data_IF_457869626667
#
_entry.id   IF_457869626667
#
_cell.length_a   1.000
_cell.length_b   1.000
_cell.length_c   1.000
_cell.angle_alpha   90.00
_cell.angle_beta   90.00
_cell.angle_gamma   90.00
#
_symmetry.space_group_name_H-M   'P 1'
#
loop_
_entity.id
_entity.type
_entity.pdbx_description
1 polymer ?
#
# COMPACT_ATOMS: atom_id res chain seq x y z
N UNK A 1 -4.24 4.48 20.75
CA UNK A 1 -4.89 4.29 19.29
C UNK A 1 -4.00 4.05 18.71
N UNK A 2 -3.62 2.75 18.12
CA UNK A 2 -2.45 2.55 17.64
C UNK A 2 -2.40 3.35 15.81
N UNK A 3 -4.00 3.34 15.38
CA UNK A 3 -3.55 4.26 14.21
C UNK A 3 -3.34 5.45 14.40
N UNK A 4 -3.37 6.39 15.19
CA UNK A 4 -3.00 7.38 15.81
C UNK A 4 -1.61 7.74 15.98
N UNK A 5 -0.87 6.82 16.64
CA UNK A 5 0.14 6.36 17.04
C UNK A 5 1.58 6.23 15.70
N UNK A 6 0.86 5.28 14.54
CA UNK A 6 1.68 4.90 13.81
C UNK A 6 1.07 5.61 11.92
N UNK A 7 0.40 6.58 12.52
CA UNK A 7 -0.27 6.94 11.32
C UNK A 7 -1.21 6.31 10.57
N UNK A 8 -1.31 5.00 10.53
CA UNK A 8 -1.69 3.90 9.31
C UNK A 8 -3.15 3.43 10.22
N UNK A 9 -3.98 3.35 8.73
CA UNK A 9 -5.43 2.83 8.42
C UNK A 9 -5.12 1.48 9.28
N UNK A 10 -5.77 1.08 9.80
CA UNK A 10 -5.83 -0.75 10.01
C UNK A 10 -6.41 -1.42 8.86
N UNK A 11 -6.35 -1.84 8.26
CA UNK A 11 -7.11 -2.86 7.01
C UNK A 11 -6.33 -4.60 7.04
N UNK A 12 -7.29 -5.11 6.69
CA UNK A 12 -6.90 -6.83 6.22
C UNK A 12 -5.36 -7.02 5.47
N UNK A 13 -4.50 -7.89 6.20
CA UNK A 13 -3.41 -7.95 5.49
C UNK A 13 -2.08 -6.65 6.15
N UNK A 14 -2.07 -6.30 6.90
CA UNK A 14 -1.31 -5.51 7.86
C UNK A 14 -0.55 -6.34 8.74
N UNK A 15 0.93 -6.82 9.06
CA UNK A 15 1.30 -7.56 9.59
C UNK A 15 0.89 -7.54 11.09
N UNK A 16 1.00 -6.69 11.68
CA UNK A 16 0.78 -6.40 12.76
C UNK A 16 -0.86 -7.24 13.38
N UNK A 17 -1.94 -7.57 12.06
CA UNK A 17 -3.32 -7.91 12.50
C UNK A 17 -2.54 -9.18 12.80
N UNK A 18 -1.51 -10.16 12.05
CA UNK A 18 -1.27 -11.57 11.90
C UNK A 18 -0.57 -12.15 12.78
N UNK A 19 0.07 -11.22 13.50
CA UNK A 19 0.64 -11.72 15.03
C UNK A 19 0.15 -12.55 15.85
N UNK A 20 -1.19 -12.23 15.58
CA UNK A 20 -1.71 -13.50 16.82
C UNK A 20 -2.05 -14.79 16.56
N UNK A 21 -1.50 -15.57 15.17
CA UNK A 21 -1.16 -16.88 14.63
C UNK A 21 -0.04 -17.17 15.21
N UNK A 22 0.97 -16.43 15.70
CA UNK A 22 2.01 -16.60 16.45
C UNK A 22 2.14 -17.35 17.70
N UNK A 23 1.33 -16.92 18.45
CA UNK A 23 0.91 -16.90 20.06
C UNK A 23 0.57 -18.57 20.38
N UNK A 24 0.28 -19.10 19.15
CA UNK A 24 0.44 -20.57 19.52
C UNK A 24 2.27 -21.45 20.26
N UNK A 25 2.58 -20.90 20.45
CA UNK A 25 4.06 -21.31 20.18
C UNK A 25 4.78 -20.03 20.96
N UNK A 26 5.63 -20.20 22.80
CA UNK A 26 6.55 -19.72 23.07
C UNK A 26 8.15 -19.14 22.40
N UNK A 27 7.82 -19.30 21.66
CA UNK A 27 9.54 -18.80 20.44
C UNK A 27 9.39 -17.06 20.54
N UNK A 28 10.68 -16.98 20.16
CA UNK A 28 11.10 -15.30 19.95
C UNK A 28 11.51 -15.23 18.96
N UNK A 29 10.48 -14.68 18.12
CA UNK A 29 10.33 -14.36 16.56
C UNK A 29 11.15 -13.21 16.30
N UNK A 30 12.05 -12.90 15.76
CA UNK A 30 12.51 -12.21 14.44
C UNK A 30 11.59 -11.95 13.66
N UNK A 31 11.41 -10.38 13.58
CA UNK A 31 10.86 -9.30 12.22
C UNK A 31 11.28 -9.30 11.55
N UNK A 32 10.92 -10.01 9.76
CA UNK A 32 12.20 -9.55 8.47
C UNK A 32 11.10 -9.35 7.53
N UNK A 33 11.79 -8.18 6.90
CA UNK A 33 10.30 -7.83 5.89
C UNK A 33 11.53 -8.57 4.42
N UNK A 34 11.14 -8.63 3.35
CA UNK A 34 11.40 -9.41 1.89
C UNK A 34 12.75 -8.89 1.68
N UNK A 35 13.09 -8.20 1.71
CA UNK A 35 14.78 -7.92 1.84
C UNK A 35 15.83 -8.36 2.65
N UNK A 36 15.25 -8.39 3.86
CA UNK A 36 16.28 -8.57 5.27
C UNK A 36 15.88 -10.43 5.02
N UNK A 37 14.81 -10.68 4.58
CA UNK A 37 14.69 -12.22 4.39
C UNK A 37 15.69 -12.79 3.43
N UNK A 38 15.90 -12.34 2.70
CA UNK A 38 16.52 -12.55 1.16
C UNK A 38 18.18 -12.59 1.46
N UNK A 39 18.39 -11.39 2.42
CA UNK A 39 20.21 -11.45 2.68
C UNK A 39 20.30 -12.14 3.98
N UNK A 40 19.62 -12.40 4.73
CA UNK A 40 19.67 -13.67 6.35
C UNK A 40 19.52 -15.10 5.50
N UNK A 41 18.81 -15.51 4.18
CA UNK A 41 18.88 -16.62 3.18
C UNK A 41 20.45 -16.91 2.82
N UNK A 42 21.04 -15.38 2.31
CA UNK A 42 22.24 -15.57 1.31
C UNK A 42 23.36 -15.42 2.14
N UNK A 43 23.33 -15.09 3.41
CA UNK A 43 24.80 -14.46 3.89
C UNK A 43 24.65 -14.17 5.85
N UNK A 44 25.04 -12.43 5.96
CA UNK A 44 25.03 -11.96 6.76
C UNK A 44 23.84 -10.92 7.05
N UNK A 45 22.67 -10.32 7.91
CA UNK A 45 22.37 -9.20 8.04
C UNK A 45 22.80 -8.31 9.16
N UNK A 46 22.45 -7.31 8.98
CA UNK A 46 22.94 -6.04 9.64
C UNK A 46 22.31 -5.86 11.10
N UNK A 47 21.14 -6.46 11.07
CA UNK A 47 19.91 -6.06 11.79
C UNK A 47 19.03 -4.83 11.82
N UNK A 48 18.78 -4.45 10.99
CA UNK A 48 18.88 -3.08 10.63
C UNK A 48 17.65 -3.17 9.30
N UNK A 49 16.40 -1.54 9.77
CA UNK A 49 15.76 -1.92 8.25
C UNK A 49 15.40 0.05 8.37
N UNK A 50 15.16 0.13 7.25
CA UNK A 50 14.47 1.52 6.95
C UNK A 50 13.59 2.00 7.40
N UNK A 51 12.94 3.17 7.97
CA UNK A 51 11.87 3.49 8.21
C UNK A 51 10.77 3.68 7.17
N UNK A 52 10.60 3.85 6.21
CA UNK A 52 10.06 2.95 5.03
C UNK A 52 9.19 1.82 5.17
N UNK A 53 10.36 1.21 5.28
CA UNK A 53 9.55 -0.78 5.42
C UNK A 53 9.28 -0.41 6.74
N UNK A 54 9.56 -0.17 7.70
CA UNK A 54 8.87 -0.41 9.06
C UNK A 54 8.16 0.11 9.20
N UNK A 55 7.47 0.81 8.84
CA UNK A 55 5.96 1.89 8.44
C UNK A 55 5.13 0.49 7.76
N UNK A 56 5.59 -0.11 7.20
CA UNK A 56 4.63 -1.77 6.71
C UNK A 56 4.23 -2.42 7.24
N UNK A 57 4.58 -2.76 8.22
CA UNK A 57 4.37 -3.82 9.77
C UNK A 57 2.89 -3.09 10.43
N UNK A 58 2.78 -1.77 10.28
CA UNK A 58 1.50 -1.43 11.26
C UNK A 58 1.48 -1.20 12.89
N UNK A 59 3.07 -0.84 13.04
CA UNK A 59 3.34 -1.29 14.46
C UNK A 59 4.39 -0.29 14.81
N UNK A 60 4.97 0.68 13.84
CA UNK A 60 5.93 1.40 13.85
C UNK A 60 5.36 3.22 13.94
N UNK A 61 5.76 4.04 14.64
CA UNK A 61 5.29 5.19 15.07
C UNK A 61 6.23 6.01 13.90
N UNK A 62 5.95 6.85 12.98
CA UNK A 62 7.04 7.82 12.14
C UNK A 62 7.25 8.78 12.79
N UNK A 63 6.46 9.16 13.92
CA UNK A 63 6.51 10.58 14.70
C UNK A 63 7.84 9.84 15.63
N UNK A 64 7.38 9.20 17.04
CA UNK A 64 8.43 8.87 17.67
C UNK A 64 9.55 8.15 16.91
N UNK A 65 9.78 7.08 15.81
CA UNK A 65 10.86 6.84 15.36
C UNK A 65 11.47 5.69 15.38
N UNK A 66 10.01 4.77 16.52
CA UNK A 66 10.10 3.63 17.43
C UNK A 66 8.98 2.91 17.22
N UNK A 67 9.42 1.43 17.17
CA UNK A 67 8.18 0.63 17.42
C UNK A 67 7.44 0.77 19.02
N UNK A 68 5.67 0.00 18.27
CA UNK A 68 5.17 0.90 19.31
C UNK A 68 5.04 -0.85 20.38
N UNK A 69 6.53 -0.86 21.06
CA UNK A 69 6.12 -2.13 21.57
C UNK A 69 5.42 -2.18 22.83
N UNK A 70 5.00 -1.33 23.87
CA UNK A 70 3.97 -1.14 24.56
C UNK A 70 3.06 -1.10 24.56
N UNK A 71 2.35 -1.04 23.00
CA UNK A 71 1.45 -1.47 22.38
C UNK A 71 1.25 -2.63 22.36
N UNK A 72 2.27 -2.98 21.37
CA UNK A 72 2.31 -4.62 20.89
C UNK A 72 1.75 -5.76 22.57
N UNK A 73 2.66 -4.97 23.49
CA UNK A 73 2.69 -6.03 24.58
C UNK A 73 1.71 -6.23 25.56
N UNK A 74 0.57 -5.15 24.79
CA UNK A 74 -1.05 -5.04 25.67
C UNK A 74 -2.12 -6.18 24.62
N UNK A 75 -1.42 -5.84 23.16
CA UNK A 75 -2.32 -6.67 22.14
C UNK A 75 -1.95 -7.99 22.12
N UNK A 76 -0.65 -8.36 22.62
CA UNK A 76 0.06 -10.21 22.53
C UNK A 76 0.93 -9.97 23.36
N UNK A 77 0.39 -10.18 24.72
CA UNK A 77 1.34 -10.15 25.92
C UNK A 77 2.21 -11.33 25.95
N UNK A 78 2.01 -12.48 25.21
CA UNK A 78 2.51 -13.92 25.67
C UNK A 78 2.90 -13.85 23.86
N UNK A 79 3.72 -12.88 23.63
CA UNK A 79 4.42 -12.81 22.05
C UNK A 79 5.86 -12.35 22.47
N UNK A 80 6.60 -13.17 22.54
CA UNK A 80 8.52 -12.72 21.99
C UNK A 80 8.62 -11.80 20.82
N UNK A 81 8.53 -10.51 20.54
CA UNK A 81 9.13 -10.12 19.07
C UNK A 81 10.83 -9.38 19.08
N UNK A 82 11.12 -10.10 18.37
CA UNK A 82 12.56 -8.67 18.13
C UNK A 82 12.37 -8.45 16.81
N UNK A 83 12.57 -6.68 16.79
CA UNK A 83 12.42 -5.88 16.03
C UNK A 83 13.95 -5.42 15.54
N UNK A 84 14.19 -5.17 14.51
CA UNK A 84 15.15 -4.57 13.41
C UNK A 84 15.52 -2.89 14.07
N UNK A 85 16.48 -2.38 14.23
CA UNK A 85 16.85 -1.07 14.19
C UNK A 85 16.88 -0.77 13.19
N UNK A 86 15.96 0.78 13.91
CA UNK A 86 15.35 1.45 12.52
C UNK A 86 16.41 2.88 11.87
N UNK A 87 16.80 2.80 10.84
CA UNK A 87 17.72 3.74 10.61
C UNK A 87 16.69 4.98 9.78
N UNK A 88 17.48 5.98 9.56
CA UNK A 88 16.36 6.82 8.37
C UNK A 88 16.89 7.38 7.27
N UNK A 89 16.65 7.83 6.13
CA UNK A 89 17.72 8.32 4.97
C UNK A 89 18.25 9.21 4.84
N UNK A 90 19.18 10.64 6.44
CA UNK A 90 19.78 10.46 6.25
C UNK A 90 21.36 9.93 6.13
N UNK A 91 21.02 8.37 6.29
CA UNK A 91 22.12 7.18 6.88
C UNK A 91 22.42 6.11 5.73
N UNK A 92 23.35 5.99 5.13
CA UNK A 92 23.89 5.32 4.18
C UNK A 92 23.91 3.65 4.74
N UNK A 93 23.08 2.77 5.24
CA UNK A 93 23.38 1.76 5.65
C UNK A 93 23.22 0.79 5.21
N UNK A 94 24.34 -0.81 5.62
CA UNK A 94 24.37 -1.47 4.88
C UNK A 94 23.04 -2.37 5.64
N UNK A 95 22.37 -3.26 4.93
CA UNK A 95 21.43 -4.12 5.14
C UNK A 95 21.90 -5.33 5.76
N UNK A 96 23.50 -6.15 4.48
CA UNK A 96 23.86 -6.92 5.25
C UNK A 96 25.16 -7.42 3.84
N UNK A 97 25.43 -8.67 4.03
CA UNK A 97 26.71 -9.18 3.16
C UNK A 97 25.71 -10.60 2.69
N UNK A 98 26.12 -10.61 1.49
CA UNK A 98 25.60 -11.86 0.62
C UNK A 98 26.78 -12.33 -0.08
N UNK A 99 27.03 -13.92 -0.32
CA UNK A 99 28.09 -14.15 -1.13
C UNK A 99 27.30 -14.53 -2.48
N UNK A 100 27.86 -14.13 -3.83
CA UNK A 100 27.60 -13.82 -4.99
C UNK A 100 28.63 -14.66 -6.00
N UNK A 101 28.98 -15.75 -6.16
CA UNK A 101 29.92 -16.34 -7.05
C UNK A 101 31.40 -16.54 -6.27
N UNK A 102 31.22 -16.62 -4.98
CA UNK A 102 32.30 -17.18 -3.83
C UNK A 102 33.37 -15.17 -3.72
N UNK A 103 32.36 -14.44 -3.81
CA UNK A 103 32.57 -12.67 -3.98
C UNK A 103 31.55 -12.52 -2.93
N UNK A 104 31.81 -11.69 -1.97
CA UNK A 104 31.51 -11.28 -0.62
C UNK A 104 30.94 -9.65 -1.21
N UNK A 105 29.64 -9.80 -1.15
CA UNK A 105 28.70 -8.42 -1.84
C UNK A 105 28.24 -7.84 -0.89
N UNK A 106 28.44 -6.40 -0.54
CA UNK A 106 27.05 -5.80 0.69
C UNK A 106 26.11 -5.10 -0.32
N UNK A 107 24.67 -5.42 0.55
CA UNK A 107 23.85 -5.54 0.37
C UNK A 107 23.46 -3.53 0.98
N UNK A 108 23.16 -2.67 0.53
CA UNK A 108 22.45 -1.70 0.74
C UNK A 108 21.05 -1.86 0.00
N UNK A 109 20.23 -0.74 1.30
CA UNK A 109 18.94 -0.05 1.10
C UNK A 109 18.39 -1.04 2.20
N UNK A 110 16.94 -1.90 1.21
CA UNK A 110 15.84 -2.04 1.85
C UNK A 110 14.47 -0.97 2.10
N UNK A 111 14.29 -0.28 0.86
CA UNK A 111 13.26 1.02 0.84
C UNK A 111 12.03 0.20 0.46
N UNK A 112 11.18 0.80 1.13
CA UNK A 112 9.01 0.74 0.64
C UNK A 112 9.38 0.90 -0.76
N UNK A 113 8.78 0.12 -2.00
CA UNK A 113 8.50 0.44 -3.32
C UNK A 113 7.36 1.38 -3.65
N UNK A 114 6.72 1.70 -2.79
CA UNK A 114 5.67 2.84 -3.26
C UNK A 114 6.64 4.31 -2.67
N UNK A 115 7.84 4.39 -1.96
CA UNK A 115 8.03 5.70 -1.62
C UNK A 115 9.53 5.47 -2.58
N UNK A 116 10.31 4.67 -3.05
CA UNK A 116 11.02 4.61 -3.61
C UNK A 116 10.99 4.52 -5.11
N UNK A 117 9.35 4.49 -5.92
CA UNK A 117 8.67 5.05 -6.97
C UNK A 117 8.92 6.81 -7.14
N UNK A 118 8.14 6.77 -5.59
CA UNK A 118 7.62 8.07 -5.71
C UNK A 118 9.05 9.27 -5.52
N UNK A 119 10.13 8.75 -5.09
CA UNK A 119 11.13 9.17 -5.14
C UNK A 119 12.36 9.10 -6.65
N UNK A 120 11.75 8.19 -7.10
CA UNK A 120 12.57 7.97 -8.65
C UNK A 120 11.48 9.27 -9.38
N UNK A 121 10.49 9.79 -9.31
CA UNK A 121 9.07 10.94 -9.59
C UNK A 121 9.90 11.78 -9.37
N UNK A 122 10.54 12.27 -8.64
CA UNK A 122 11.34 13.69 -8.11
C UNK A 122 9.90 14.14 -7.58
N UNK A 123 8.63 13.54 -6.95
CA UNK A 123 7.77 14.46 -6.21
C UNK A 123 8.60 15.62 -5.35
N UNK A 124 7.62 16.43 -5.26
CA UNK A 124 7.63 17.96 -4.62
C UNK A 124 6.80 17.85 -3.86
N UNK A 125 6.67 19.24 -2.95
CA UNK A 125 5.81 19.58 -2.29
C UNK A 125 4.50 20.65 -2.71
N UNK A 126 3.96 20.85 -4.12
CA UNK A 126 3.31 21.41 -5.05
C UNK A 126 2.81 20.37 -5.76
N UNK A 127 3.26 19.10 -5.94
CA UNK A 127 2.59 17.78 -6.60
C UNK A 127 1.94 16.87 -5.83
N UNK A 128 1.16 16.08 -6.52
CA UNK A 128 0.54 15.22 -5.82
C UNK A 128 0.65 14.10 -7.52
N UNK A 129 0.84 12.83 -6.80
CA UNK A 129 1.51 11.67 -7.04
C UNK A 129 -0.25 10.59 -7.51
N UNK A 130 -0.50 10.50 -8.47
CA UNK A 130 -1.51 9.40 -8.24
C UNK A 130 -0.82 8.22 -9.67
N UNK A 131 -1.08 7.08 -8.86
CA UNK A 131 -0.33 5.79 -9.44
C UNK A 131 -1.75 4.97 -9.53
N UNK A 132 -2.31 4.70 -10.61
CA UNK A 132 -3.16 3.67 -11.58
C UNK A 132 -2.89 2.23 -11.74
N UNK A 133 -2.56 1.71 -10.72
CA UNK A 133 -2.09 -0.16 -11.29
C UNK A 133 -2.81 -0.53 -10.64
N UNK A 134 -2.51 -1.93 -10.47
CA UNK A 134 -3.30 -3.20 -10.38
C UNK A 134 -4.80 -2.57 -8.78
N UNK A 135 -3.79 -1.73 -7.64
CA UNK A 135 -4.41 -1.27 -7.35
C UNK A 135 -3.80 0.47 -7.41
N UNK A 136 -4.88 1.13 -6.89
CA UNK A 136 -4.46 3.05 -7.17
C UNK A 136 -3.93 3.33 -5.38
N UNK A 137 -2.99 4.57 -5.86
CA UNK A 137 -2.71 5.38 -4.54
C UNK A 137 -2.37 6.67 -5.18
N UNK A 138 -2.70 7.20 -3.87
CA UNK A 138 -2.71 8.33 -4.10
C UNK A 138 -1.95 9.10 -3.27
N UNK A 139 -0.42 10.33 -3.15
CA UNK A 139 0.40 10.80 -2.22
C UNK A 139 1.10 11.57 -2.72
N UNK A 140 1.12 12.71 -1.26
CA UNK A 140 1.58 14.06 -1.29
C UNK A 140 2.25 13.99 -0.14
N UNK A 141 4.18 14.63 -0.35
CA UNK A 141 4.33 15.46 0.41
C UNK A 141 3.76 16.23 1.91
N UNK A 142 3.70 15.32 2.81
CA UNK A 142 3.16 16.30 3.88
C UNK A 142 4.39 17.29 4.65
N UNK A 143 3.17 18.18 5.23
CA UNK A 143 4.74 19.47 5.84
C UNK A 143 3.85 19.74 7.39
N UNK A 144 2.44 19.68 7.82
CA UNK A 144 1.89 19.80 8.69
C UNK A 144 2.08 18.62 9.60
N UNK A 145 3.25 18.14 10.19
CA UNK A 145 3.47 17.16 10.97
C UNK A 145 2.55 17.47 12.65
N UNK A 146 2.25 18.80 12.86
CA UNK A 146 1.47 19.42 13.78
C UNK A 146 -0.29 18.86 14.11
N UNK A 147 -0.35 18.72 12.87
CA UNK A 147 -2.07 18.87 12.84
C UNK A 147 -2.05 17.67 11.76
N UNK A 148 -2.41 16.49 12.41
CA UNK A 148 -1.81 15.04 11.36
C UNK A 148 -3.46 15.04 10.72
N UNK A 149 -3.96 14.79 9.57
CA UNK A 149 -5.16 14.50 8.92
C UNK A 149 -5.23 12.67 8.83
N UNK A 150 -5.71 12.57 9.80
CA UNK A 150 -6.07 10.87 9.81
C UNK A 150 -6.84 10.20 8.74
N UNK A 151 -7.23 11.24 7.91
CA UNK A 151 -7.70 10.48 6.35
C UNK A 151 -6.70 10.32 5.68
N UNK A 152 -5.33 10.07 5.95
CA UNK A 152 -4.60 9.55 5.54
C UNK A 152 -3.73 9.11 5.98
N UNK A 153 -2.71 7.92 5.44
CA UNK A 153 -2.02 7.12 6.14
C UNK A 153 -0.64 8.42 5.96
N UNK A 154 -0.02 8.04 6.93
CA UNK A 154 1.36 9.10 7.28
C UNK A 154 2.58 7.69 7.11
N UNK A 155 3.11 8.30 6.16
CA UNK A 155 4.35 7.40 5.90
C UNK A 155 6.04 8.34 5.76
N UNK A 156 7.05 7.57 6.21
CA UNK A 156 8.26 8.24 6.25
C UNK A 156 8.65 8.48 4.54
N UNK A 157 9.06 9.15 4.40
CA UNK A 157 10.16 9.62 2.70
C UNK A 157 10.92 10.75 2.97
N UNK A 158 12.16 9.90 2.92
CA UNK A 158 13.34 10.12 2.58
C UNK A 158 13.71 11.45 3.40
N UNK A 159 13.60 11.76 4.41
CA UNK A 159 13.96 12.70 5.62
C UNK A 159 12.16 13.46 5.64
N UNK A 160 11.36 13.36 5.29
CA UNK A 160 10.38 13.84 4.83
C UNK A 160 8.63 12.55 5.26
N UNK A 161 7.93 13.14 4.93
CA UNK A 161 6.73 12.40 5.40
C UNK A 161 6.04 12.66 3.98
N UNK A 162 4.75 11.22 3.76
CA UNK A 162 3.81 11.33 2.95
C UNK A 162 2.95 11.13 3.57
N UNK A 163 1.80 11.43 2.82
CA UNK A 163 0.02 11.16 3.53
C UNK A 163 -0.20 11.02 2.07
N UNK A 164 -0.64 9.40 2.21
CA UNK A 164 -1.02 8.28 1.32
C UNK A 164 -2.18 8.12 1.29
N UNK A 165 -2.89 7.62 0.82
CA UNK A 165 -4.29 6.78 0.47
C UNK A 165 -3.69 5.86 -0.44
N UNK A 166 -3.99 3.88 0.13
CA UNK A 166 -3.55 3.20 -0.99
C UNK A 166 -4.89 2.32 -1.08
N UNK A 167 -5.35 1.25 -1.63
CA UNK A 167 -6.49 0.19 -1.83
C UNK A 167 -7.25 0.95 -1.97
N UNK A 168 -6.91 2.37 -2.76
CA UNK A 168 -8.27 2.74 -4.01
C UNK A 168 -8.65 1.81 -5.47
N UNK A 169 -9.55 1.56 -5.57
CA UNK A 169 -9.90 0.72 -6.72
C UNK A 169 -9.33 0.90 -8.03
N UNK A 170 -9.00 -0.16 -8.80
CA UNK A 170 -8.64 0.88 -9.93
C UNK A 170 -8.17 -0.55 -10.90
N UNK A 171 -7.08 -1.02 -11.49
CA UNK A 171 -7.21 -2.11 -12.65
C UNK A 171 -7.15 -3.79 -12.01
N UNK A 172 -7.65 -3.70 -11.01
CA UNK A 172 -8.10 -5.36 -10.56
C UNK A 172 -9.77 -5.45 -10.25
N UNK A 173 -10.49 -4.24 -9.93
CA UNK A 173 -11.61 -4.01 -10.06
C UNK A 173 -11.89 -3.88 -11.31
N UNK A 174 -11.54 -3.42 -12.46
CA UNK A 174 -11.69 -3.24 -13.86
C UNK A 174 -11.62 -4.52 -14.14
N UNK A 175 -10.37 -5.21 -14.05
CA UNK A 175 -10.01 -6.72 -14.74
C UNK A 175 -11.07 -7.71 -14.38
N UNK A 176 -12.01 -7.61 -12.80
CA UNK A 176 -12.71 -8.71 -12.56
C UNK A 176 -13.99 -8.35 -13.08
N UNK A 177 -14.60 -6.95 -13.55
CA UNK A 177 -15.61 -6.49 -14.59
C UNK A 177 -15.35 -6.83 -15.76
N UNK A 178 -14.38 -7.09 -16.00
CA UNK A 178 -14.09 -7.72 -17.44
C UNK A 178 -14.27 -9.13 -17.46
N UNK A 179 -13.76 -9.80 -16.76
CA UNK A 179 -13.74 -11.01 -16.50
C UNK A 179 -15.31 -12.03 -15.98
N UNK A 180 -16.60 -10.85 -15.52
CA UNK A 180 -17.23 -11.09 -14.93
C UNK A 180 -18.49 -10.76 -15.83
N UNK A 181 -18.58 -9.90 -16.06
CA UNK A 181 -19.42 -9.00 -17.17
C UNK A 181 -18.97 -9.12 -18.49
N UNK A 182 -18.31 -7.94 -18.73
CA UNK A 182 -17.98 -7.75 -20.35
C UNK A 182 -17.27 -9.03 -21.29
N UNK A 183 -16.43 -9.35 -20.83
CA UNK A 183 -15.63 -10.97 -21.42
C UNK A 183 -15.20 -10.53 -22.39
N UNK A 184 -14.59 -9.58 -22.70
CA UNK A 184 -13.84 -8.55 -23.76
C UNK A 184 -12.41 -8.84 -23.99
N UNK A 185 -11.76 -9.64 -24.76
CA UNK A 185 -10.48 -9.37 -25.25
C UNK A 185 -9.97 -8.09 -25.93
N UNK A 186 -11.10 -6.98 -26.23
CA UNK A 186 -10.11 -5.65 -26.50
C UNK A 186 -11.05 -5.04 -25.66
N UNK A 187 -11.09 -5.32 -24.25
CA UNK A 187 -11.50 -4.36 -23.12
C UNK A 187 -10.97 -2.77 -22.66
N UNK A 188 -9.66 -3.16 -22.66
CA UNK A 188 -8.19 -2.31 -22.32
C UNK A 188 -8.21 -0.99 -23.64
N UNK A 189 -8.28 -1.66 -24.95
CA UNK A 189 -8.30 -0.82 -25.76
C UNK A 189 -9.53 -0.18 -25.94
N UNK A 190 -10.53 -0.90 -25.46
CA UNK A 190 -11.80 -0.21 -25.72
C UNK A 190 -11.87 1.42 -24.65
N UNK A 191 -11.37 1.15 -23.87
CA UNK A 191 -11.46 1.99 -22.47
C UNK A 191 -10.75 3.01 -22.85
N UNK A 192 -9.24 2.85 -23.28
CA UNK A 192 -8.52 3.69 -24.01
C UNK A 192 -8.98 4.63 -25.38
N UNK A 193 -9.67 4.42 -26.19
CA UNK A 193 -10.37 4.99 -27.39
C UNK A 193 -11.65 5.80 -26.78
N UNK A 194 -12.38 5.50 -25.54
CA UNK A 194 -13.18 6.24 -25.21
C UNK A 194 -12.78 8.05 -25.05
N UNK A 195 -13.39 8.96 -25.67
CA UNK A 195 -12.85 10.48 -26.15
C UNK A 195 -14.29 11.11 -25.36
N UNK A 196 -14.11 12.73 -25.23
CA UNK A 196 -15.02 13.02 -24.54
C UNK A 196 -16.14 13.13 -25.27
N UNK A 197 -16.11 13.42 -26.90
CA UNK A 197 -17.09 12.75 -27.78
C UNK A 197 -17.78 11.57 -27.93
N UNK A 198 -16.98 10.58 -27.51
CA UNK A 198 -18.01 9.35 -27.31
C UNK A 198 -19.10 9.36 -25.89
N UNK A 199 -19.07 11.02 -25.17
CA UNK A 199 -20.60 10.79 -24.25
C UNK A 199 -21.38 11.45 -24.98
N UNK A 200 -21.09 12.02 -26.03
CA UNK A 200 -22.46 13.12 -26.44
C UNK A 200 -23.74 12.70 -26.65
N UNK A 201 -23.61 11.30 -26.86
CA UNK A 201 -24.85 10.58 -26.72
C UNK A 201 -25.69 9.78 -25.75
N UNK A 202 -25.11 10.22 -24.64
CA UNK A 202 -25.69 9.51 -22.96
C UNK A 202 -26.18 10.51 -22.52
N UNK A 203 -27.27 10.79 -22.38
CA UNK A 203 -27.91 11.66 -21.40
C UNK A 203 -28.09 10.96 -20.05
N UNK A 204 -28.14 9.75 -20.02
CA UNK A 204 -28.30 9.58 -18.05
C UNK A 204 -27.21 8.45 -18.09
N UNK A 205 -26.05 8.17 -17.60
CA UNK A 205 -24.86 7.95 -17.38
C UNK A 205 -25.06 7.02 -15.66
N UNK A 206 -24.58 5.76 -15.98
CA UNK A 206 -24.94 4.95 -14.53
C UNK A 206 -23.87 5.28 -13.45
N UNK A 207 -24.14 4.94 -12.49
CA UNK A 207 -23.38 5.37 -11.33
C UNK A 207 -22.73 3.47 -10.92
N UNK A 208 -21.47 3.35 -11.18
CA UNK A 208 -21.18 2.22 -10.79
C UNK A 208 -19.91 2.75 -9.53
N UNK A 209 -19.83 1.90 -8.64
CA UNK A 209 -18.68 1.87 -7.68
C UNK A 209 -17.54 0.70 -7.80
N UNK A 210 -16.36 1.24 -7.82
CA UNK A 210 -15.53 0.06 -8.19
C UNK A 210 -14.50 -0.64 -7.00
N UNK A 211 -15.06 0.06 -6.00
CA UNK A 211 -15.07 -0.39 -4.55
C UNK A 211 -15.91 -1.45 -4.59
N UNK A 212 -15.35 -2.84 -5.05
CA UNK A 212 -16.21 -4.36 -5.16
C UNK A 212 -15.48 -5.62 -4.35
N UNK A 213 -14.23 -4.68 -3.98
CA UNK A 213 -13.89 -5.55 -2.93
C UNK A 213 -13.60 -5.31 -1.66
N UNK A 214 -13.84 -6.41 -0.56
CA UNK A 214 -13.65 -5.90 1.08
C UNK A 214 -12.11 -4.81 1.76
N UNK A 215 -11.27 -5.22 0.92
CA UNK A 215 -10.33 -4.63 0.96
C UNK A 215 -9.92 -3.50 0.21
N UNK A 216 -11.01 -2.77 -0.34
CA UNK A 216 -10.98 -1.53 -1.05
C UNK A 216 -11.68 -0.27 -0.01
N UNK A 217 -10.89 0.90 -0.41
CA UNK A 217 -11.09 2.19 0.45
C UNK A 217 -12.95 2.49 0.37
N UNK A 218 -13.81 2.59 1.08
CA UNK A 218 -15.24 2.81 1.37
C UNK A 218 -16.02 1.21 0.31
N UNK A 219 -15.50 0.10 0.64
CA UNK A 219 -15.61 -0.71 0.29
C UNK A 219 -17.65 -0.78 0.58
N UNK A 220 -18.50 -1.20 -0.29
CA UNK A 220 -20.31 -1.36 -0.10
C UNK A 220 -20.41 -2.56 -0.87
N UNK A 221 -20.98 -3.39 0.02
CA UNK A 221 -21.50 -4.35 -0.94
C UNK A 221 -22.53 -4.35 -1.47
N UNK A 222 -23.45 -3.65 -1.39
CA UNK A 222 -24.42 -2.93 -2.69
C UNK A 222 -23.79 -2.63 -4.02
N UNK A 223 -22.43 -2.10 -3.90
CA UNK A 223 -22.60 -1.34 -5.24
C UNK A 223 -22.25 -2.27 -6.50
N UNK A 224 -22.73 -4.02 -6.23
CA UNK A 224 -22.72 -4.47 -7.47
C UNK A 224 -24.29 -5.03 -7.76
N UNK A 225 -25.06 -4.37 -7.07
CA UNK A 225 -26.23 -4.43 -7.15
C UNK A 225 -27.05 -3.33 -8.13
N UNK A 226 -26.77 -2.37 -8.14
CA UNK A 226 -26.98 -1.10 -9.47
C UNK A 226 -26.65 -1.53 -10.31
N UNK A 227 -25.85 -2.58 -10.94
CA UNK A 227 -25.26 -2.65 -12.07
C UNK A 227 -26.57 -4.45 -12.48
N UNK A 228 -27.23 -3.73 -13.70
CA UNK A 228 -28.46 -4.64 -14.12
C UNK A 228 -28.51 -4.76 -15.67
N UNK A 229 -28.44 -5.77 -16.20
CA UNK A 229 -28.80 -6.18 -17.58
C UNK A 229 -30.21 -5.70 -18.08
N UNK A 230 -30.90 -5.77 -17.57
CA UNK A 230 -32.15 -5.12 -17.72
C UNK A 230 -32.23 -3.76 -18.59
N UNK A 231 -31.23 -3.13 -17.67
CA UNK A 231 -31.49 -1.51 -18.22
C UNK A 231 -30.16 -0.72 -18.64
N UNK A 232 -29.19 -1.70 -19.59
CA UNK A 232 -27.95 -1.25 -19.60
C UNK A 232 -27.00 -1.95 -20.86
N UNK A 233 -27.03 -1.24 -22.01
CA UNK A 233 -26.06 -1.88 -22.98
C UNK A 233 -24.35 -1.69 -22.76
N UNK A 234 -23.47 -2.73 -23.35
CA UNK A 234 -21.73 -2.77 -22.76
C UNK A 234 -21.47 -1.61 -22.96
N UNK A 235 -22.06 -0.41 -23.70
CA UNK A 235 -21.29 0.93 -24.32
C UNK A 235 -21.84 1.61 -22.96
N UNK A 236 -22.78 2.36 -22.68
CA UNK A 236 -23.34 2.60 -21.77
C UNK A 236 -22.29 2.25 -20.65
N UNK A 237 -21.99 0.91 -20.10
CA UNK A 237 -21.12 0.42 -19.06
C UNK A 237 -19.37 1.03 -19.41
N UNK A 238 -19.33 0.86 -20.47
CA UNK A 238 -17.61 1.09 -20.68
C UNK A 238 -17.44 3.03 -20.60
N UNK A 239 -18.66 3.61 -20.81
CA UNK A 239 -18.25 5.26 -20.65
C UNK A 239 -18.93 5.31 -19.41
N UNK A 240 -19.52 4.63 -18.29
CA UNK A 240 -19.44 4.84 -17.25
C UNK A 240 -18.14 4.94 -16.35
N UNK A 241 -16.96 3.27 -16.88
CA UNK A 241 -16.02 3.33 -16.06
C UNK A 241 -15.32 4.40 -16.19
N UNK A 242 -15.15 5.42 -16.94
CA UNK A 242 -14.07 6.29 -17.34
C UNK A 242 -14.28 7.45 -16.34
N UNK A 243 -15.84 7.89 -15.83
CA UNK A 243 -16.43 9.14 -15.21
C UNK A 243 -15.84 8.87 -13.11
N UNK A 244 -15.58 7.27 -12.97
CA UNK A 244 -15.35 7.03 -11.22
C UNK A 244 -14.13 7.80 -10.61
#
# INVERSE_FOLDING_TARGET
DLTHTTGQSLHAGIPILNFSELMSSPNTYRILTLPELIIFKLGSLSGKIHSSMAASYGCYSPLKREWEVSILEKIYPELSLNFPEIFESNEEHLLGVIMIRGKEVQVYGGYGDMQTALLGTSLDDKAISINLGTGSQVAKIYKDINNINHSFDLKPFFGKFLAARTHIPAGRSLDYLNQIIFKDKHFWTKLNNITPQSLDGFSELVEFDLNIFPGNWRYNQKNLELIKESNLSLDHMYIALIRV
#
